data_IF_684018515917
#
_entry.id   IF_684018515917
#
_cell.length_a   1.000
_cell.length_b   1.000
_cell.length_c   1.000
_cell.angle_alpha   90.00
_cell.angle_beta   90.00
_cell.angle_gamma   90.00
#
_symmetry.space_group_name_H-M   'P 1'
#
loop_
_entity.id
_entity.type
_entity.pdbx_description
1 polymer ?
#
# COMPACT_ATOMS: atom_id res chain seq x y z
N UNK A 1 12.46 1.20 -24.31
CA UNK A 1 11.34 1.57 -23.98
C UNK A 1 10.48 0.46 -23.83
N UNK A 2 9.73 0.64 -22.61
CA UNK A 2 9.08 -0.01 -21.94
C UNK A 2 7.10 -0.05 -22.65
N UNK A 3 7.08 -0.55 -23.62
CA UNK A 3 6.28 -0.35 -24.11
C UNK A 3 4.53 -0.96 -22.93
N UNK A 4 3.75 -0.06 -23.21
CA UNK A 4 3.16 -0.42 -22.49
C UNK A 4 2.70 -0.49 -20.83
N UNK A 5 4.05 -0.24 -20.58
CA UNK A 5 3.95 0.38 -19.16
C UNK A 5 3.28 1.79 -18.94
N UNK A 6 2.72 2.09 -18.12
CA UNK A 6 2.14 3.82 -17.82
C UNK A 6 3.19 4.30 -16.83
N UNK A 7 3.78 5.19 -17.06
CA UNK A 7 4.41 6.02 -15.99
C UNK A 7 3.64 6.12 -14.79
N UNK A 8 4.66 6.11 -13.33
CA UNK A 8 4.33 5.63 -12.56
C UNK A 8 3.86 7.38 -11.83
N UNK A 9 2.84 7.49 -11.14
CA UNK A 9 2.12 8.81 -10.65
C UNK A 9 2.89 8.89 -8.95
N UNK A 10 3.52 9.68 -8.70
CA UNK A 10 4.00 9.49 -7.17
C UNK A 10 3.13 10.46 -6.25
N UNK A 11 2.83 10.30 -5.22
CA UNK A 11 1.98 11.01 -4.19
C UNK A 11 3.02 11.17 -3.16
N UNK A 12 3.52 12.80 -3.12
CA UNK A 12 4.09 12.59 -1.31
C UNK A 12 3.10 12.87 -0.20
N UNK A 13 3.39 12.04 0.84
CA UNK A 13 2.83 11.36 1.60
C UNK A 13 3.40 12.58 3.18
N UNK A 14 2.89 13.43 3.47
CA UNK A 14 3.18 14.86 4.43
C UNK A 14 2.15 14.33 5.90
N UNK A 15 0.54 13.53 5.32
CA UNK A 15 0.02 13.75 6.61
C UNK A 15 -1.14 13.39 6.19
N UNK A 16 -2.28 13.23 7.18
CA UNK A 16 -3.69 12.16 6.98
C UNK A 16 -4.39 12.59 5.72
N UNK A 17 -4.07 14.11 5.13
CA UNK A 17 -4.83 14.46 4.00
C UNK A 17 -4.54 13.72 2.80
N UNK A 18 -3.13 13.72 2.84
CA UNK A 18 -2.80 12.75 1.60
C UNK A 18 -2.78 11.36 1.43
N UNK A 19 -3.32 10.35 2.76
CA UNK A 19 -3.76 9.28 3.05
C UNK A 19 -5.03 8.94 2.24
N UNK A 20 -5.97 10.27 2.63
CA UNK A 20 -7.45 10.11 2.19
C UNK A 20 -7.35 10.44 0.51
N UNK A 21 -6.41 11.56 -0.24
CA UNK A 21 -6.25 11.77 -1.13
C UNK A 21 -5.74 10.22 -2.29
N UNK A 22 -4.68 9.89 -1.83
CA UNK A 22 -4.05 8.64 -2.74
C UNK A 22 -5.19 7.13 -2.77
N UNK A 23 -5.80 7.32 -1.15
CA UNK A 23 -6.38 5.97 -1.21
C UNK A 23 -7.90 6.32 -2.19
N UNK A 24 -8.20 7.33 -2.48
CA UNK A 24 -9.44 7.86 -3.14
C UNK A 24 -9.14 7.43 -4.95
N UNK A 25 -8.34 8.72 -4.99
CA UNK A 25 -7.06 8.04 -6.36
C UNK A 25 -7.17 6.93 -6.81
N UNK A 26 -6.22 5.47 -5.76
CA UNK A 26 -6.59 4.42 -6.31
C UNK A 26 -7.75 3.41 -6.58
N UNK A 27 -8.72 3.77 -5.78
CA UNK A 27 -9.87 3.13 -6.19
C UNK A 27 -10.60 3.72 -7.28
N UNK A 28 -10.61 4.76 -7.66
CA UNK A 28 -10.99 5.64 -8.91
C UNK A 28 -10.38 4.94 -10.07
N UNK A 29 -8.85 5.03 -9.94
CA UNK A 29 -8.37 4.17 -10.89
C UNK A 29 -8.27 3.08 -11.87
N UNK A 30 -8.53 2.04 -10.75
CA UNK A 30 -8.75 0.92 -10.36
C UNK A 30 -10.15 0.27 -11.41
N UNK A 31 -11.36 1.28 -10.67
CA UNK A 31 -12.56 1.15 -11.30
C UNK A 31 -12.22 1.52 -12.97
N UNK A 32 -11.72 2.59 -13.24
CA UNK A 32 -11.40 3.12 -14.85
C UNK A 32 -10.88 2.15 -15.56
N UNK A 33 -9.79 1.60 -14.88
CA UNK A 33 -8.86 -0.24 -15.48
C UNK A 33 -10.33 -1.13 -15.79
N UNK A 34 -11.21 -0.92 -15.36
CA UNK A 34 -11.93 -2.56 -15.00
C UNK A 34 -12.21 -3.24 -13.97
N UNK A 35 -11.22 -3.19 -13.14
CA UNK A 35 -11.45 -3.59 -11.84
C UNK A 35 -13.06 -3.90 -11.64
N UNK A 36 -13.39 -4.75 -10.91
CA UNK A 36 -14.62 -4.72 -10.17
C UNK A 36 -14.59 -4.02 -8.57
N UNK A 37 -16.17 -3.58 -8.32
CA UNK A 37 -15.96 -2.68 -7.25
C UNK A 37 -15.48 -3.04 -5.93
N UNK A 38 -15.52 -4.20 -5.54
CA UNK A 38 -14.76 -5.06 -4.62
C UNK A 38 -13.22 -5.00 -4.43
N UNK A 39 -12.72 -5.15 -5.46
CA UNK A 39 -11.26 -4.99 -6.11
C UNK A 39 -10.35 -3.75 -6.00
N UNK A 40 -11.59 -2.87 -6.50
CA UNK A 40 -11.46 -1.13 -6.31
C UNK A 40 -11.13 -1.04 -5.00
N UNK A 41 -12.17 -1.02 -3.85
CA UNK A 41 -12.24 -0.90 -2.34
C UNK A 41 -11.17 -1.35 -1.79
N UNK A 42 -11.00 -3.13 -2.25
CA UNK A 42 -9.42 -3.39 -1.68
C UNK A 42 -8.34 -2.72 -1.86
N UNK A 43 -7.93 -2.26 -3.44
CA UNK A 43 -6.84 -1.73 -3.95
C UNK A 43 -6.62 -0.15 -2.79
N UNK A 44 -7.33 0.12 -2.41
CA UNK A 44 -7.87 1.67 -2.04
C UNK A 44 -7.29 1.54 -0.15
N UNK A 45 -8.17 0.42 0.82
CA UNK A 45 -7.65 0.36 1.65
C UNK A 45 -6.02 -0.67 1.80
N UNK A 46 -5.35 -1.05 0.48
CA UNK A 46 -4.26 -1.32 0.75
C UNK A 46 -3.28 0.08 0.64
N UNK A 47 -3.77 0.97 -0.13
CA UNK A 47 -3.09 2.11 0.01
C UNK A 47 -3.00 3.20 1.19
N UNK A 48 -4.22 2.84 1.66
CA UNK A 48 -4.59 3.60 2.72
C UNK A 48 -3.76 3.00 3.51
N UNK A 49 -3.27 1.80 4.13
CA UNK A 49 -2.59 1.16 5.28
C UNK A 49 -1.19 1.43 4.67
N UNK A 50 -1.11 1.44 3.08
CA UNK A 50 0.89 1.56 3.28
C UNK A 50 0.84 3.18 3.44
N UNK A 51 -0.15 3.85 3.12
CA UNK A 51 0.24 5.56 3.17
C UNK A 51 0.23 5.73 4.90
N UNK A 52 -0.52 5.22 5.25
CA UNK A 52 -0.74 5.37 6.93
C UNK A 52 0.49 4.95 7.67
N UNK A 53 1.00 3.47 7.05
CA UNK A 53 2.47 3.37 8.09
C UNK A 53 3.80 4.60 7.60
N UNK A 54 3.47 5.23 6.41
CA UNK A 54 4.50 6.20 6.16
C UNK A 54 4.23 7.61 6.96
N UNK A 55 3.08 7.72 7.25
CA UNK A 55 2.85 8.90 8.19
C UNK A 55 2.93 8.45 9.85
N UNK A 56 2.97 7.20 10.30
CA UNK A 56 3.40 6.70 11.56
C UNK A 56 4.95 6.35 11.77
N UNK A 57 5.44 5.86 10.83
CA UNK A 57 6.83 5.28 11.06
C UNK A 57 7.83 5.68 10.13
N UNK A 58 7.54 6.54 9.12
CA UNK A 58 8.29 6.90 7.91
C UNK A 58 8.67 8.93 7.95
N UNK A 59 9.82 9.00 7.69
CA UNK A 59 10.65 9.97 8.35
C UNK A 59 10.07 10.84 6.97
N UNK A 60 9.87 10.65 5.78
CA UNK A 60 9.68 11.32 4.88
C UNK A 60 9.32 10.26 3.69
N UNK A 61 8.08 10.07 3.06
CA UNK A 61 7.90 9.21 1.69
C UNK A 61 6.89 9.19 1.02
N UNK A 62 6.42 8.60 0.19
CA UNK A 62 5.47 8.86 -1.22
C UNK A 62 5.00 7.11 -1.30
N UNK A 63 3.91 7.29 -1.92
CA UNK A 63 3.45 6.31 -3.29
C UNK A 63 3.11 6.63 -4.41
N UNK A 64 3.52 5.55 -5.18
CA UNK A 64 3.51 5.66 -6.44
C UNK A 64 2.69 4.47 -7.40
N UNK A 65 1.65 5.43 -7.97
CA UNK A 65 0.58 4.34 -8.76
C UNK A 65 1.06 3.81 -9.91
N UNK A 66 1.05 2.66 -10.59
CA UNK A 66 1.24 2.46 -11.91
C UNK A 66 0.56 1.45 -12.20
N UNK A 67 0.42 0.88 -13.76
CA UNK A 67 -0.29 -0.08 -14.61
C UNK A 67 0.72 -0.26 -15.04
N UNK A 68 0.89 -1.65 -15.37
CA UNK A 68 1.43 -2.69 -16.67
C UNK A 68 0.40 -3.61 -16.92
N UNK A 69 0.05 -3.06 -18.64
CA UNK A 69 -0.94 -3.53 -19.35
C UNK A 69 -0.67 -5.03 -19.60
N UNK A 70 0.61 -5.18 -19.45
CA UNK A 70 1.47 -6.54 -20.19
C UNK A 70 1.56 -7.45 -19.12
N UNK A 71 1.27 -7.37 -17.93
CA UNK A 71 1.52 -8.13 -16.86
C UNK A 71 0.14 -9.16 -17.35
N UNK A 72 0.25 -10.42 -16.87
CA UNK A 72 -0.37 -11.64 -17.49
C UNK A 72 -2.03 -11.51 -15.53
N UNK A 73 -2.67 -12.02 -15.94
CA UNK A 73 -3.73 -12.09 -17.30
C UNK A 73 -3.87 -11.11 -18.12
N UNK A 74 -4.27 -9.83 -17.49
CA UNK A 74 -4.98 -8.66 -18.02
C UNK A 74 -4.23 -6.90 -17.79
N UNK A 75 -3.11 -7.56 -17.06
CA UNK A 75 -2.34 -6.43 -16.37
C UNK A 75 -2.24 -6.21 -14.76
N UNK A 76 -1.83 -5.59 -13.90
CA UNK A 76 -1.53 -5.35 -12.86
C UNK A 76 -1.56 -3.60 -12.82
N UNK A 77 -1.87 -3.00 -11.08
CA UNK A 77 -1.88 -2.12 -10.66
C UNK A 77 -0.53 -2.67 -9.77
N UNK A 78 0.60 -1.71 -9.66
CA UNK A 78 1.57 -2.04 -8.60
C UNK A 78 1.55 -0.61 -7.84
N UNK A 79 1.45 -0.84 -6.76
CA UNK A 79 1.42 0.38 -5.36
C UNK A 79 2.82 0.41 -4.65
N UNK A 80 3.65 1.14 -4.81
CA UNK A 80 5.11 0.93 -4.32
C UNK A 80 5.27 2.15 -3.12
N UNK A 81 5.34 1.59 -1.82
CA UNK A 81 5.49 2.75 -0.88
C UNK A 81 6.33 3.16 -0.92
N UNK A 82 7.71 3.95 -0.53
CA UNK A 82 8.71 4.37 -0.12
C UNK A 82 8.86 5.33 1.08
N UNK A 83 9.54 5.00 1.70
CA UNK A 83 10.28 6.15 2.63
C UNK A 83 11.41 6.02 3.51
N UNK A 84 12.34 6.68 4.14
CA UNK A 84 13.52 7.03 4.53
C UNK A 84 13.83 6.67 6.10
N UNK A 85 12.32 6.18 6.45
CA UNK A 85 12.54 5.75 8.04
C UNK A 85 13.23 4.79 8.60
N UNK A 86 13.04 4.06 9.79
CA UNK A 86 13.74 2.53 9.83
C UNK A 86 13.06 1.73 9.30
N UNK A 87 13.86 0.30 9.13
CA UNK A 87 13.31 -0.82 8.69
C UNK A 87 12.33 -1.17 9.52
N UNK A 88 11.59 -2.36 9.13
CA UNK A 88 11.15 -3.55 9.64
C UNK A 88 11.17 -4.20 10.40
N UNK A 89 11.36 -4.14 12.02
CA UNK A 89 12.06 -4.91 12.18
C UNK A 89 11.69 -6.46 12.49
N UNK A 90 10.17 -6.55 12.87
CA UNK A 90 9.55 -8.04 12.60
C UNK A 90 8.55 -8.28 11.41
N UNK A 91 8.88 -8.55 10.29
CA UNK A 91 8.11 -8.24 9.42
C UNK A 91 6.94 -9.14 9.22
N UNK A 92 7.35 -10.81 10.06
CA UNK A 92 6.50 -11.39 10.11
C UNK A 92 4.85 -11.07 10.82
N UNK A 93 5.54 -10.39 12.53
CA UNK A 93 5.00 -10.12 12.99
C UNK A 93 3.95 -9.19 12.70
N UNK A 94 4.69 -7.78 11.88
CA UNK A 94 4.31 -6.68 11.17
C UNK A 94 3.13 -6.97 10.69
N UNK A 95 3.02 -8.20 9.94
CA UNK A 95 1.96 -8.42 9.49
C UNK A 95 0.71 -9.56 9.48
N UNK A 96 0.73 -9.76 10.75
CA UNK A 96 -0.12 -10.39 11.33
C UNK A 96 -1.01 -9.23 12.40
N UNK A 97 -2.71 -9.57 11.56
CA UNK A 97 -3.71 -8.57 11.90
C UNK A 97 -3.49 -8.69 13.52
N UNK A 98 -3.27 -6.71 13.34
CA UNK A 98 -3.94 -6.38 15.19
C UNK A 98 -2.71 -6.42 15.80
N UNK A 99 -1.18 -6.21 14.89
CA UNK A 99 0.18 -6.19 15.56
C UNK A 99 0.96 -4.81 14.63
N UNK A 100 1.70 -4.59 15.01
CA UNK A 100 2.65 -3.64 14.56
C UNK A 100 4.49 -4.20 14.67
N UNK A 101 5.08 -3.43 14.11
CA UNK A 101 6.38 -3.58 14.50
C UNK A 101 6.86 -3.49 16.23
N UNK A 102 6.21 -3.26 16.87
CA UNK A 102 6.20 -2.80 18.21
C UNK A 102 5.77 -4.18 18.91
N UNK A 103 4.82 -5.05 18.23
CA UNK A 103 4.00 -6.29 18.89
C UNK A 103 2.52 -5.94 18.79
N UNK A 104 1.89 -6.70 19.52
CA UNK A 104 0.28 -6.91 19.27
C UNK A 104 0.22 -5.48 19.78
N UNK A 105 -1.42 -4.61 18.98
CA UNK A 105 -1.87 -3.48 19.26
C UNK A 105 -2.65 -3.80 19.91
N UNK A 106 -3.06 -2.89 21.00
CA UNK A 106 -4.12 -2.84 22.11
C UNK A 106 -5.72 -2.63 20.83
N UNK A 107 -6.74 -3.59 21.33
CA UNK A 107 -7.79 -2.96 20.53
C UNK A 107 -8.86 -2.11 19.97
N UNK A 108 -8.54 -1.31 21.53
CA UNK A 108 -8.97 0.26 21.55
C UNK A 108 -7.76 1.03 20.26
N UNK A 109 -7.39 0.79 20.48
CA UNK A 109 -6.57 1.46 19.54
C UNK A 109 -6.13 1.13 17.67
N UNK A 110 -7.14 -0.05 17.79
CA UNK A 110 -7.38 -0.65 16.32
C UNK A 110 -8.86 0.69 15.85
N UNK A 111 -9.88 0.53 16.43
CA UNK A 111 -10.95 0.88 16.56
C UNK A 111 -10.68 2.60 16.29
N UNK A 112 -9.70 2.95 17.20
CA UNK A 112 -9.09 4.39 17.09
C UNK A 112 -8.71 4.94 15.69
N UNK A 113 -8.18 4.02 15.32
CA UNK A 113 -7.35 3.79 14.16
C UNK A 113 -8.34 4.55 12.80
N UNK A 114 -9.71 3.66 12.77
CA UNK A 114 -11.11 3.82 11.81
C UNK A 114 -10.69 2.59 10.99
N UNK A 115 -10.14 2.17 10.69
CA UNK A 115 -9.62 0.85 10.06
C UNK A 115 -9.85 -0.88 10.62
N UNK A 116 -9.85 -0.91 9.61
CA UNK A 116 -9.98 -2.62 9.33
C UNK A 116 -8.64 -3.42 9.36
N UNK A 117 -7.84 -2.34 9.13
CA UNK A 117 -6.62 -2.56 8.75
C UNK A 117 -5.99 -2.34 9.95
N UNK A 118 -4.63 -3.40 10.66
CA UNK A 118 -3.90 -3.42 11.42
C UNK A 118 -1.88 -3.42 11.17
N UNK A 119 -2.08 -2.54 9.87
CA UNK A 119 -0.58 -2.90 9.10
C UNK A 119 -0.17 -3.80 8.32
N UNK A 120 0.87 -4.03 8.19
CA UNK A 120 0.85 -4.79 6.63
C UNK A 120 -0.15 -6.40 6.61
N UNK A 121 -0.59 -7.08 7.78
CA UNK A 121 -1.42 -7.69 7.78
C UNK A 121 -2.49 -7.62 6.71
N UNK A 122 -3.25 -6.65 6.99
CA UNK A 122 -4.80 -6.20 6.06
C UNK A 122 -3.71 -6.34 4.41
N UNK A 123 -2.57 -6.13 4.09
CA UNK A 123 -2.00 -5.60 2.99
C UNK A 123 -1.64 -7.04 2.15
N UNK A 124 -1.13 -7.53 3.23
CA UNK A 124 -0.55 -9.23 2.69
C UNK A 124 -1.87 -10.07 2.37
N UNK A 125 -3.14 -9.84 3.05
CA UNK A 125 -4.87 -10.41 3.06
C UNK A 125 -4.55 -10.31 1.36
N UNK A 126 -5.36 -8.75 1.08
CA UNK A 126 -6.04 -8.20 0.29
C UNK A 126 -4.78 -8.18 -1.02
N UNK A 127 -3.79 -7.97 -0.93
CA UNK A 127 -2.99 -8.24 -1.62
C UNK A 127 -2.78 -9.12 -2.91
N UNK A 128 -2.74 -9.48 -4.14
CA UNK A 128 -2.26 -10.14 -5.11
C UNK A 128 -0.51 -10.94 -4.33
N UNK A 129 -0.31 -9.73 -4.71
CA UNK A 129 1.14 -9.76 -4.24
C UNK A 129 2.12 -9.15 -3.13
N UNK A 130 2.75 -9.16 -2.16
CA UNK A 130 3.10 -8.17 -1.45
C UNK A 130 4.99 -8.36 -1.53
N UNK A 131 5.62 -7.44 -1.62
CA UNK A 131 7.47 -7.28 -1.38
C UNK A 131 7.74 -6.46 -0.79
N UNK A 132 8.77 -6.92 -0.37
CA UNK A 132 9.33 -5.70 1.05
C UNK A 132 10.88 -5.90 0.64
N UNK A 133 11.74 -4.59 0.37
CA UNK A 133 12.52 -4.38 0.01
C UNK A 133 13.35 -3.42 1.59
N UNK A 134 14.53 -3.43 2.31
CA UNK A 134 15.37 -2.38 2.72
C UNK A 134 16.45 -2.09 1.80
N UNK A 135 16.39 -0.79 1.90
CA UNK A 135 17.34 0.06 0.86
C UNK A 135 18.13 0.56 1.71
N UNK A 136 19.15 1.02 1.40
CA UNK A 136 20.13 2.01 1.63
C UNK A 136 19.15 3.41 1.96
N UNK A 137 18.98 3.65 2.95
CA UNK A 137 18.45 4.90 3.66
C UNK A 137 16.99 4.95 3.60
N UNK A 138 16.24 3.74 3.26
CA UNK A 138 14.88 3.46 3.59
C UNK A 138 14.33 2.42 3.16
N UNK A 139 13.05 2.29 3.01
CA UNK A 139 12.56 0.82 2.43
C UNK A 139 11.94 0.78 1.55
N UNK A 140 11.01 -0.09 0.41
CA UNK A 140 10.32 -0.06 -0.12
C UNK A 140 9.44 -1.18 0.02
N UNK A 141 8.23 -1.04 -0.48
CA UNK A 141 7.10 -2.21 0.05
C UNK A 141 6.27 -1.84 -1.06
N UNK A 142 5.85 -3.07 -1.93
CA UNK A 142 5.34 -3.22 -3.24
C UNK A 142 4.39 -3.96 -3.36
N UNK A 143 2.68 -3.47 -3.16
CA UNK A 143 1.69 -4.41 -3.11
C UNK A 143 1.00 -4.52 -4.96
N UNK A 144 0.78 -5.49 -5.35
CA UNK A 144 -0.06 -5.76 -6.80
C UNK A 144 -0.91 -6.88 -7.10
N UNK A 145 -1.71 -5.85 -7.60
CA UNK A 145 -3.27 -6.65 -7.78
C UNK A 145 -3.21 -6.54 -9.68
N UNK A 146 -3.56 -7.86 -9.78
CA UNK A 146 -3.81 -8.36 -10.71
C UNK A 146 -5.40 -7.63 -11.16
N UNK A 147 -5.14 -7.52 -12.58
CA UNK A 147 -6.63 -7.52 -12.93
C UNK A 147 -7.09 -9.32 -14.00
N UNK A 148 -8.16 -9.25 -13.44
CA UNK A 148 -8.84 -10.43 -13.87
C UNK A 148 -10.26 -10.60 -14.42
#
# INVERSE_FOLDING_TARGET
MQAGRSSGKAFPILGRSEVVTVSSHAGRMARELGFDARRAMELAIVVSELASNIVKHGVQGEIILSFNPDSPPQGEIIVEAHDVGPPIRDLKLAMIDGNDDQGPIDPALILRRGGLGTGLGAVARLADRLEYRDEEGGKTITARFYRR
#
